data_IF_444402073737
#
_entry.id   IF_444402073737
#
_cell.length_a   1.000
_cell.length_b   1.000
_cell.length_c   1.000
_cell.angle_alpha   90.00
_cell.angle_beta   90.00
_cell.angle_gamma   90.00
#
_symmetry.space_group_name_H-M   'P 1'
#
loop_
_entity.id
_entity.type
_entity.pdbx_description
1 polymer ?
#
# COMPACT_ATOMS: atom_id res chain seq x y z
N UNK A 1 -31.10 35.59 -33.40
CA UNK A 1 -30.38 35.09 -32.57
C UNK A 1 -29.37 33.82 -32.48
N UNK A 2 -28.04 34.29 -33.79
CA UNK A 2 -27.43 32.81 -34.61
C UNK A 2 -25.80 33.98 -34.91
N UNK A 3 -25.63 34.40 -33.65
CA UNK A 3 -24.19 35.36 -33.55
C UNK A 3 -23.20 34.98 -31.72
N UNK A 4 -23.84 33.58 -31.60
CA UNK A 4 -22.95 33.47 -30.23
C UNK A 4 -22.48 32.02 -30.23
N UNK A 5 -21.95 31.19 -31.52
CA UNK A 5 -21.51 29.87 -31.32
C UNK A 5 -20.16 29.81 -32.30
N UNK A 6 -19.85 30.86 -32.75
CA UNK A 6 -18.50 31.26 -33.48
C UNK A 6 -16.93 31.35 -32.74
N UNK A 7 -17.72 31.96 -31.74
CA UNK A 7 -16.32 32.86 -30.51
C UNK A 7 -15.86 31.42 -29.83
N UNK A 8 -15.53 30.38 -29.68
CA UNK A 8 -15.80 29.80 -28.79
C UNK A 8 -14.36 28.68 -28.96
N UNK A 9 -14.10 27.98 -30.69
CA UNK A 9 -13.02 27.35 -31.28
C UNK A 9 -11.35 28.37 -31.42
N UNK A 10 -11.36 29.48 -31.50
CA UNK A 10 -10.68 30.35 -32.28
C UNK A 10 -9.45 30.63 -30.22
N UNK A 11 -10.12 30.44 -29.03
CA UNK A 11 -9.74 30.89 -27.86
C UNK A 11 -8.87 29.23 -27.00
N UNK A 12 -9.52 28.51 -27.82
CA UNK A 12 -9.21 26.99 -27.40
C UNK A 12 -8.00 26.25 -28.38
N UNK A 13 -7.74 26.96 -29.00
CA UNK A 13 -6.46 26.69 -29.69
C UNK A 13 -5.29 27.71 -29.94
N UNK A 14 -5.61 28.75 -29.02
CA UNK A 14 -4.59 29.73 -28.90
C UNK A 14 -3.74 29.38 -27.18
N UNK A 15 -5.03 28.77 -26.55
CA UNK A 15 -4.13 28.20 -25.43
C UNK A 15 -3.60 27.30 -25.02
N UNK A 16 -4.04 25.90 -25.91
CA UNK A 16 -2.80 25.04 -25.92
C UNK A 16 -1.50 25.08 -26.89
N UNK A 17 -1.46 25.99 -27.79
CA UNK A 17 0.19 26.72 -28.38
C UNK A 17 0.58 27.62 -27.33
N UNK A 18 -0.06 27.92 -26.54
CA UNK A 18 1.07 29.11 -25.30
C UNK A 18 1.68 27.62 -24.04
N UNK A 19 0.74 26.94 -24.11
CA UNK A 19 1.04 25.61 -23.31
C UNK A 19 2.22 24.87 -23.81
N UNK A 20 2.11 24.72 -25.11
CA UNK A 20 3.08 23.71 -25.91
C UNK A 20 4.44 24.88 -25.88
N UNK A 21 4.46 25.99 -26.40
CA UNK A 21 5.73 26.66 -26.28
C UNK A 21 6.15 27.17 -24.63
N UNK A 22 5.23 27.28 -23.53
CA UNK A 22 5.73 27.06 -22.37
C UNK A 22 6.96 26.15 -21.81
N UNK A 23 6.47 24.73 -22.66
CA UNK A 23 7.03 23.72 -22.34
C UNK A 23 8.44 23.90 -23.11
N UNK A 24 8.56 24.33 -24.09
CA UNK A 24 9.59 24.14 -25.39
C UNK A 24 10.57 25.56 -24.55
N UNK A 25 10.10 26.40 -24.04
CA UNK A 25 10.85 28.03 -24.28
C UNK A 25 11.71 28.00 -22.63
N UNK A 26 11.22 26.99 -21.90
CA UNK A 26 11.52 26.59 -20.17
C UNK A 26 12.78 25.76 -20.40
N UNK A 27 13.22 25.54 -21.36
CA UNK A 27 14.37 24.65 -21.41
C UNK A 27 15.82 24.88 -21.72
N UNK A 28 15.50 26.36 -22.09
CA UNK A 28 17.18 26.83 -22.45
C UNK A 28 17.74 27.74 -21.39
N UNK A 29 17.10 27.65 -20.48
CA UNK A 29 17.40 28.94 -19.96
C UNK A 29 18.58 28.64 -18.30
N UNK A 30 18.50 27.26 -17.93
CA UNK A 30 19.01 26.78 -16.85
C UNK A 30 19.60 25.54 -16.58
N UNK A 31 21.26 25.77 -16.97
CA UNK A 31 21.67 25.20 -16.37
C UNK A 31 22.18 23.62 -15.77
N UNK A 32 23.39 23.20 -16.82
CA UNK A 32 24.09 21.59 -16.34
C UNK A 32 22.89 20.55 -17.04
N UNK A 33 24.04 19.63 -17.14
CA UNK A 33 22.70 18.00 -17.89
C UNK A 33 22.41 17.83 -16.48
N UNK A 34 21.00 17.81 -16.32
CA UNK A 34 19.86 17.30 -15.63
C UNK A 34 20.19 16.27 -15.89
N UNK A 35 20.89 14.84 -15.26
CA UNK A 35 20.30 13.40 -15.62
C UNK A 35 18.73 13.09 -15.59
N UNK A 36 17.53 13.86 -16.12
CA UNK A 36 16.36 13.34 -16.51
C UNK A 36 16.26 11.75 -15.81
N UNK A 37 16.42 11.41 -14.70
CA UNK A 37 16.33 10.26 -13.85
C UNK A 37 14.93 9.80 -13.88
N UNK A 38 15.03 8.99 -15.25
CA UNK A 38 13.54 8.60 -15.79
C UNK A 38 12.38 7.94 -14.66
N UNK A 39 11.15 8.32 -14.83
CA UNK A 39 10.42 8.21 -13.82
C UNK A 39 9.99 6.50 -13.76
N UNK A 40 9.67 6.17 -12.56
CA UNK A 40 9.51 4.46 -12.16
C UNK A 40 8.23 4.11 -11.99
N UNK A 41 7.62 3.16 -12.73
CA UNK A 41 5.78 2.83 -12.16
C UNK A 41 5.98 2.56 -10.54
N UNK A 42 6.91 1.57 -9.95
CA UNK A 42 7.43 1.14 -8.32
C UNK A 42 8.54 1.68 -8.13
N UNK A 43 8.44 1.96 -6.98
CA UNK A 43 9.67 2.62 -6.22
C UNK A 43 10.73 0.86 -5.57
N UNK A 44 11.71 0.96 -5.25
CA UNK A 44 12.73 -0.07 -4.66
C UNK A 44 11.61 -0.41 -2.92
N UNK A 45 11.20 0.52 -2.81
CA UNK A 45 10.16 0.47 -1.40
C UNK A 45 8.84 -0.05 -1.78
N UNK A 46 8.66 -0.31 -2.83
CA UNK A 46 7.32 -1.38 -3.17
C UNK A 46 6.30 -0.46 -3.43
N UNK A 47 5.99 1.41 -3.25
CA UNK A 47 5.01 2.26 -3.65
C UNK A 47 4.99 2.43 -5.09
N UNK A 48 3.81 2.32 -5.33
CA UNK A 48 3.32 2.68 -6.83
C UNK A 48 3.18 3.93 -6.85
N UNK A 49 4.14 5.06 -7.85
CA UNK A 49 4.04 6.07 -8.26
C UNK A 49 2.55 6.51 -9.17
N UNK A 50 2.00 6.20 -9.35
CA UNK A 50 0.82 6.57 -9.65
C UNK A 50 -0.89 7.27 -9.00
N UNK A 51 -1.39 8.27 -9.79
CA UNK A 51 -1.58 9.60 -9.54
C UNK A 51 -2.96 9.16 -10.35
N UNK A 52 -4.14 8.81 -9.73
CA UNK A 52 -4.98 8.38 -9.80
C UNK A 52 -5.63 9.84 -10.81
N UNK A 53 -6.21 10.16 -11.92
CA UNK A 53 -7.18 11.47 -12.24
C UNK A 53 -8.44 11.62 -11.65
N UNK A 54 -8.94 12.49 -12.03
CA UNK A 54 -10.20 12.91 -11.10
C UNK A 54 -11.18 12.11 -11.76
N UNK A 55 -12.00 11.18 -10.06
CA UNK A 55 -12.60 10.27 -9.95
C UNK A 55 -13.81 10.87 -9.93
N UNK A 56 -15.05 10.49 -11.32
CA UNK A 56 -16.28 11.21 -11.32
C UNK A 56 -16.92 11.16 -9.74
N UNK A 57 -17.22 9.89 -9.72
CA UNK A 57 -17.70 9.14 -8.58
C UNK A 57 -17.60 8.94 -7.12
N UNK A 58 -16.85 9.91 -6.30
CA UNK A 58 -16.28 9.74 -5.56
C UNK A 58 -17.34 9.23 -4.03
N UNK A 59 -18.74 9.21 -4.43
CA UNK A 59 -19.89 8.64 -3.99
C UNK A 59 -19.27 6.91 -3.05
N UNK A 60 -18.14 6.53 -4.36
CA UNK A 60 -18.06 4.78 -3.89
C UNK A 60 -17.67 4.70 -2.86
N UNK A 61 -16.40 5.79 -2.28
CA UNK A 61 -15.04 5.95 -1.15
C UNK A 61 -16.51 5.69 -0.08
N UNK A 62 -17.79 6.95 0.00
CA UNK A 62 -18.56 6.74 0.79
C UNK A 62 -19.01 5.75 1.34
N UNK A 63 -19.90 4.82 0.37
CA UNK A 63 -20.43 3.54 0.72
C UNK A 63 -19.58 2.94 1.42
N UNK A 64 -18.22 2.65 1.00
CA UNK A 64 -17.59 1.51 2.10
C UNK A 64 -16.21 2.32 3.41
N UNK A 65 -16.97 2.95 3.89
CA UNK A 65 -16.52 3.77 4.78
C UNK A 65 -15.43 3.25 6.10
N UNK A 66 -15.87 1.64 6.17
CA UNK A 66 -15.40 0.34 6.78
C UNK A 66 -13.91 0.58 6.35
N UNK A 67 -13.11 0.14 5.24
CA UNK A 67 -12.18 0.31 4.50
C UNK A 67 -11.45 1.53 4.22
N UNK A 68 -12.53 2.59 4.21
CA UNK A 68 -11.96 3.69 4.12
C UNK A 68 -11.60 4.47 5.55
N UNK A 69 -11.93 3.99 6.41
CA UNK A 69 -11.80 4.22 8.16
C UNK A 69 -10.38 3.39 8.27
N UNK A 70 -9.66 2.11 7.93
CA UNK A 70 -9.24 1.44 8.37
C UNK A 70 -8.15 1.89 7.35
N UNK A 71 -8.42 2.53 6.25
CA UNK A 71 -6.84 2.68 4.98
C UNK A 71 -6.55 4.46 6.11
N UNK A 72 -7.09 5.10 6.60
CA UNK A 72 -6.93 6.65 6.97
C UNK A 72 -5.41 6.38 7.87
N UNK A 73 -4.21 7.16 7.45
CA UNK A 73 -2.87 7.35 8.29
C UNK A 73 -3.79 7.30 10.01
N UNK A 74 -2.87 6.78 10.41
CA UNK A 74 -2.94 6.86 12.14
C UNK A 74 -3.35 8.03 12.84
N UNK A 75 -3.02 9.21 12.63
CA UNK A 75 -3.00 10.69 12.42
C UNK A 75 -4.53 10.76 12.45
N UNK A 76 -5.22 11.02 11.61
CA UNK A 76 -6.82 10.75 11.03
C UNK A 76 -7.58 9.72 11.47
N UNK A 77 -6.53 8.47 11.61
CA UNK A 77 -7.67 7.24 12.31
C UNK A 77 -8.23 7.84 13.52
N UNK A 78 -6.95 8.15 14.90
CA UNK A 78 -7.01 8.55 15.71
C UNK A 78 -7.89 9.88 16.04
N UNK A 79 -7.75 10.62 15.26
CA UNK A 79 -9.07 11.52 15.42
C UNK A 79 -10.48 11.51 15.34
N UNK A 80 -10.42 10.91 13.54
CA UNK A 80 -11.92 10.55 13.65
C UNK A 80 -12.61 9.62 15.05
N UNK A 81 -11.85 8.84 16.03
CA UNK A 81 -12.08 7.51 17.02
C UNK A 81 -12.25 8.54 17.92
N UNK A 82 -11.77 9.73 18.38
CA UNK A 82 -11.65 11.04 19.08
C UNK A 82 -12.93 11.99 19.07
N UNK A 83 -13.61 11.95 17.55
CA UNK A 83 -14.47 12.96 17.55
C UNK A 83 -15.73 12.15 17.46
N UNK A 84 -15.77 10.79 17.15
CA UNK A 84 -16.98 10.50 17.51
C UNK A 84 -17.05 10.06 18.65
N UNK A 85 -16.74 9.72 19.50
CA UNK A 85 -16.65 9.79 21.17
C UNK A 85 -17.42 11.16 21.69
N UNK A 86 -16.29 11.94 21.30
CA UNK A 86 -17.20 13.56 21.65
C UNK A 86 -18.02 14.02 21.25
N UNK A 87 -18.95 13.47 19.96
CA UNK A 87 -19.93 14.32 19.53
C UNK A 87 -20.54 13.31 20.16
N UNK A 88 -20.59 11.99 20.30
CA UNK A 88 -21.80 11.11 20.97
C UNK A 88 -21.58 11.74 22.32
N UNK A 89 -21.00 11.85 23.29
CA UNK A 89 -21.32 12.74 24.52
C UNK A 89 -21.75 13.53 24.84
N UNK A 90 -21.48 14.45 23.40
CA UNK A 90 -21.90 16.08 23.86
C UNK A 90 -23.34 15.67 22.98
N UNK A 91 -23.99 14.98 22.50
CA UNK A 91 -24.90 14.94 21.67
C UNK A 91 -26.23 14.11 22.83
N UNK A 92 -26.00 13.56 23.70
CA UNK A 92 -26.46 12.92 24.58
C UNK A 92 -26.47 13.52 25.68
N UNK A 93 -25.72 14.72 25.98
CA UNK A 93 -25.41 16.06 27.09
C UNK A 93 -26.66 16.26 26.76
N UNK A 94 -26.54 17.19 25.28
CA UNK A 94 -27.61 18.21 24.79
C UNK A 94 -29.23 17.58 25.39
N UNK A 95 -29.40 16.10 24.98
CA UNK A 95 -30.52 15.59 24.75
C UNK A 95 -31.27 15.51 26.23
N UNK A 96 -30.11 15.26 27.55
CA UNK A 96 -30.20 15.21 29.18
C UNK A 96 -30.75 16.82 29.23
N UNK A 97 -30.06 17.60 28.75
CA UNK A 97 -30.12 18.91 29.22
C UNK A 97 -31.06 19.31 28.79
N UNK A 98 -31.95 19.46 27.89
CA UNK A 98 -32.77 19.79 27.07
C UNK A 98 -34.15 18.87 27.80
N UNK A 99 -33.81 17.35 28.01
CA UNK A 99 -34.96 16.74 28.80
C UNK A 99 -34.92 17.00 30.22
N UNK A 100 -34.69 17.97 30.82
CA UNK A 100 -34.13 18.17 31.88
C UNK A 100 -34.65 19.95 32.17
N UNK A 101 -34.65 20.47 31.49
CA UNK A 101 -35.26 21.69 31.39
C UNK A 101 -36.34 21.70 30.85
N UNK A 102 -37.03 21.03 30.18
CA UNK A 102 -38.55 21.08 29.23
C UNK A 102 -39.34 20.49 30.51
N UNK A 103 -38.77 19.73 31.55
CA UNK A 103 -39.39 18.85 32.87
C UNK A 103 -38.83 20.40 34.17
N UNK A 104 -38.78 21.82 33.90
CA UNK A 104 -38.15 22.24 34.47
C UNK A 104 -37.33 22.04 36.17
N UNK A 105 -36.82 20.76 35.57
CA UNK A 105 -35.79 20.18 37.43
C UNK A 105 -34.51 21.21 37.41
N UNK A 106 -33.80 22.14 36.41
CA UNK A 106 -32.97 23.01 36.55
C UNK A 106 -33.21 24.27 37.22
N UNK A 107 -34.82 24.64 36.98
CA UNK A 107 -34.92 25.72 37.85
C UNK A 107 -35.54 25.08 39.60
N UNK A 108 -35.66 23.84 39.66
CA UNK A 108 -36.59 23.64 41.08
C UNK A 108 -35.25 22.47 41.58
N UNK A 109 -33.91 22.74 40.90
CA UNK A 109 -32.26 22.14 41.86
C UNK A 109 -32.08 22.37 43.10
N UNK A 110 -33.11 23.14 44.15
CA UNK A 110 -33.09 23.52 45.61
C UNK A 110 -33.90 23.32 46.09
N UNK A 111 -35.10 22.93 45.48
CA UNK A 111 -36.14 22.21 46.32
C UNK A 111 -36.19 20.89 46.61
N UNK A 112 -36.09 20.42 48.17
CA UNK A 112 -36.96 19.28 48.48
C UNK A 112 -37.71 18.43 48.42
N UNK A 113 -38.63 19.09 47.60
CA UNK A 113 -40.12 18.52 47.38
C UNK A 113 -40.07 17.93 45.91
N UNK A 114 -39.31 18.73 45.09
CA UNK A 114 -38.84 18.51 44.03
C UNK A 114 -38.19 17.01 43.65
N UNK A 115 -38.92 16.01 42.54
CA UNK A 115 -38.61 15.25 42.43
C UNK A 115 -38.08 15.40 40.65
N UNK A 116 -36.45 15.38 40.86
CA UNK A 116 -35.62 15.62 39.38
C UNK A 116 -35.90 14.25 38.64
N UNK A 117 -35.77 14.03 37.03
CA UNK A 117 -35.78 12.98 36.33
C UNK A 117 -33.96 12.67 36.42
N UNK A 118 -33.01 13.53 36.39
CA UNK A 118 -31.91 13.33 36.99
C UNK A 118 -31.51 14.31 38.06
N UNK A 119 -30.80 13.62 39.33
CA UNK A 119 -29.97 14.20 40.07
C UNK A 119 -28.60 14.52 39.82
N UNK A 120 -28.98 16.30 40.43
CA UNK A 120 -27.33 16.97 40.04
C UNK A 120 -27.09 17.18 39.16
N UNK A 121 -28.24 17.36 38.63
CA UNK A 121 -28.13 18.27 37.09
C UNK A 121 -28.53 20.01 36.69
N UNK A 122 -27.55 20.54 37.12
CA UNK A 122 -27.52 22.14 37.68
C UNK A 122 -27.40 22.67 36.16
N UNK A 123 -26.47 21.67 34.83
CA UNK A 123 -25.79 22.59 34.23
C UNK A 123 -25.30 21.81 32.80
N UNK A 124 -25.47 22.52 31.51
CA UNK A 124 -24.46 21.46 30.40
C UNK A 124 -23.55 20.93 31.04
N UNK A 125 -22.72 21.47 31.70
CA UNK A 125 -21.49 20.71 32.17
C UNK A 125 -22.39 19.50 32.85
N UNK A 126 -22.77 19.87 33.97
CA UNK A 126 -23.44 18.39 34.47
C UNK A 126 -24.06 17.23 33.73
N UNK A 127 -24.58 17.45 32.89
CA UNK A 127 -25.05 16.61 31.99
C UNK A 127 -24.19 15.86 31.33
N UNK A 128 -23.15 16.48 30.60
CA UNK A 128 -22.24 16.24 29.96
C UNK A 128 -21.61 14.98 30.53
N UNK A 129 -21.36 15.40 32.35
CA UNK A 129 -20.81 14.22 32.90
C UNK A 129 -21.72 12.74 33.22
N UNK A 130 -23.09 13.46 33.21
CA UNK A 130 -23.95 12.40 33.23
C UNK A 130 -23.64 11.74 32.17
N UNK A 131 -23.53 12.39 30.70
CA UNK A 131 -23.14 11.57 29.57
C UNK A 131 -22.66 10.75 29.91
N UNK A 132 -21.24 11.52 29.90
CA UNK A 132 -19.85 10.24 29.78
C UNK A 132 -19.98 9.23 30.82
N UNK A 133 -20.40 9.63 31.77
CA UNK A 133 -20.56 8.51 33.00
C UNK A 133 -21.44 7.23 32.91
N UNK A 134 -22.41 7.47 32.11
CA UNK A 134 -23.38 6.51 31.79
C UNK A 134 -23.14 6.17 30.56
N UNK A 135 -22.21 6.62 29.45
CA UNK A 135 -22.24 5.97 28.45
C UNK A 135 -20.54 4.67 28.42
N UNK A 136 -19.72 5.65 29.17
CA UNK A 136 -18.90 4.87 29.62
C UNK A 136 -18.83 3.70 30.61
N UNK A 137 -19.90 3.81 31.21
CA UNK A 137 -19.89 3.03 32.76
C UNK A 137 -18.99 3.07 33.88
N UNK A 138 -19.00 4.70 33.89
CA UNK A 138 -17.97 4.64 35.03
C UNK A 138 -19.25 5.16 36.05
N UNK A 139 -20.06 5.57 36.50
CA UNK A 139 -20.79 5.59 37.31
C UNK A 139 -20.52 6.06 38.45
N UNK A 140 -19.88 7.44 38.96
CA UNK A 140 -19.65 7.81 40.27
C UNK A 140 -20.55 7.84 40.95
N UNK A 141 -21.88 7.66 40.73
CA UNK A 141 -23.11 7.77 41.80
C UNK A 141 -23.59 9.13 41.82
N UNK A 142 -23.02 9.94 42.03
CA UNK A 142 -23.54 11.61 42.04
C UNK A 142 -24.37 11.86 41.37
N UNK A 143 -24.30 11.48 39.98
CA UNK A 143 -25.43 11.89 39.23
C UNK A 143 -26.51 10.69 38.66
N UNK A 144 -27.27 10.85 38.92
CA UNK A 144 -28.11 9.68 38.73
C UNK A 144 -29.48 9.78 37.90
N UNK A 145 -29.90 8.64 36.95
CA UNK A 145 -31.44 8.80 36.71
C UNK A 145 -32.55 8.33 37.43
N UNK A 146 -33.40 8.73 37.80
CA UNK A 146 -34.42 8.67 38.89
C UNK A 146 -35.11 7.81 37.93
N UNK A 147 -36.13 7.06 39.27
CA UNK A 147 -37.77 6.39 38.19
C UNK A 147 -38.83 7.12 38.25
N UNK A 148 -38.44 8.47 38.61
CA UNK A 148 -39.77 9.25 38.53
C UNK A 148 -40.03 9.66 37.22
N UNK A 149 -39.28 9.53 36.07
CA UNK A 149 -39.48 9.79 34.54
C UNK A 149 -39.24 8.31 34.13
N UNK A 150 -40.00 8.12 32.81
CA UNK A 150 -40.47 7.15 31.98
C UNK A 150 -39.16 7.48 30.87
N UNK A 151 -39.38 8.71 30.38
CA UNK A 151 -38.06 9.47 29.31
C UNK A 151 -36.51 9.13 29.63
N UNK A 152 -36.33 9.62 31.08
CA UNK A 152 -34.95 9.03 31.49
C UNK A 152 -34.83 7.81 31.10
N UNK A 153 -35.06 6.90 31.70
CA UNK A 153 -34.58 5.42 31.55
C UNK A 153 -34.68 4.86 30.18
N UNK A 154 -35.75 5.51 29.32
CA UNK A 154 -35.51 5.50 27.83
C UNK A 154 -34.28 5.44 27.20
N UNK A 155 -34.54 6.87 27.61
CA UNK A 155 -33.06 7.66 26.98
C UNK A 155 -31.48 6.86 27.43
N UNK A 156 -31.53 6.56 28.68
CA UNK A 156 -30.54 5.59 29.62
C UNK A 156 -30.12 4.73 29.16
N UNK A 157 -31.35 3.73 28.70
CA UNK A 157 -31.30 2.22 27.54
C UNK A 157 -31.22 2.89 26.25
N UNK A 158 -31.24 4.00 25.31
CA UNK A 158 -31.19 3.75 24.49
C UNK A 158 -29.38 4.16 24.35
N UNK A 159 -29.07 5.37 25.57
CA UNK A 159 -27.39 5.32 25.06
C UNK A 159 -26.60 4.39 25.36
N UNK A 160 -27.46 3.34 26.64
CA UNK A 160 -26.61 2.24 26.96
C UNK A 160 -26.33 1.52 25.39
N UNK A 161 -27.53 1.02 24.65
CA UNK A 161 -27.51 0.23 23.85
C UNK A 161 -26.66 1.09 22.11
N UNK A 162 -26.71 2.27 22.19
CA UNK A 162 -25.78 2.97 20.82
C UNK A 162 -24.26 3.07 21.03
N UNK A 163 -23.95 3.57 22.77
CA UNK A 163 -22.84 3.30 23.82
C UNK A 163 -22.06 1.88 22.88
N UNK A 164 -22.95 1.24 23.13
CA UNK A 164 -22.11 -0.58 23.17
C UNK A 164 -22.12 -0.32 21.41
N UNK A 165 -22.59 -0.46 20.82
CA UNK A 165 -22.68 -0.55 19.08
C UNK A 165 -21.39 0.03 18.79
N UNK A 166 -20.95 1.61 18.99
CA UNK A 166 -19.97 2.51 19.09
C UNK A 166 -19.07 2.06 19.25
N UNK A 167 -18.68 1.77 21.11
CA UNK A 167 -17.84 0.67 21.11
C UNK A 167 -17.08 -0.54 20.62
N UNK A 168 -17.88 -1.38 20.45
CA UNK A 168 -17.71 -2.35 19.43
C UNK A 168 -16.74 -1.97 18.50
N UNK A 169 -18.35 -1.33 17.51
CA UNK A 169 -17.63 -0.86 16.29
C UNK A 169 -15.96 -0.21 15.78
N UNK A 170 -15.82 0.94 17.28
CA UNK A 170 -14.19 1.24 16.89
C UNK A 170 -13.02 0.20 17.37
N UNK A 171 -13.43 -0.07 18.65
CA UNK A 171 -13.13 -1.54 19.07
C UNK A 171 -12.51 -2.45 17.87
N UNK A 172 -13.24 -2.63 17.09
CA UNK A 172 -13.57 -3.44 15.53
C UNK A 172 -12.37 -3.29 14.43
N UNK A 173 -12.75 -1.88 14.12
CA UNK A 173 -11.96 -1.32 13.46
C UNK A 173 -10.64 -1.14 14.36
N UNK A 174 -10.12 -0.54 15.25
CA UNK A 174 -8.38 -0.31 15.46
C UNK A 174 -7.96 -1.78 15.52
N UNK A 175 -8.65 -3.10 16.26
CA UNK A 175 -8.06 -4.28 15.99
C UNK A 175 -7.70 -4.86 14.44
N UNK A 176 -8.18 -4.62 13.68
CA UNK A 176 -8.38 -4.82 12.31
C UNK A 176 -7.28 -3.73 11.59
N UNK A 177 -7.34 -2.46 12.26
CA UNK A 177 -5.70 -1.83 11.70
C UNK A 177 -4.44 -2.32 12.34
N UNK A 178 -4.66 -2.49 13.19
CA UNK A 178 -3.03 -2.67 14.01
C UNK A 178 -2.85 -4.26 13.49
N UNK A 179 -3.78 -4.56 13.27
CA UNK A 179 -3.76 -6.37 12.57
C UNK A 179 -2.87 -6.43 11.07
N UNK A 180 -3.66 -5.82 10.88
CA UNK A 180 -3.02 -5.30 9.15
C UNK A 180 -1.38 -5.36 9.06
N UNK A 181 -1.01 -6.11 7.69
CA UNK A 181 0.98 -6.94 8.38
C UNK A 181 1.58 -5.76 6.93
N UNK A 182 1.38 -4.48 7.41
CA UNK A 182 1.82 -3.57 6.28
C UNK A 182 3.45 -3.27 7.21
N UNK A 183 3.67 -3.64 8.05
CA UNK A 183 5.13 -3.31 8.95
C UNK A 183 5.91 -4.51 8.09
N UNK A 184 5.02 -5.76 7.65
CA UNK A 184 5.51 -6.97 7.76
C UNK A 184 6.19 -6.83 6.35
N UNK A 185 5.72 -6.29 5.22
CA UNK A 185 6.40 -5.77 3.94
C UNK A 185 7.52 -5.01 4.19
N UNK A 186 7.79 -4.68 5.20
CA UNK A 186 9.48 -3.40 5.27
C UNK A 186 10.44 -4.29 5.85
N UNK A 187 10.01 -5.61 6.04
CA UNK A 187 11.07 -6.70 6.41
C UNK A 187 11.41 -8.00 5.67
N UNK A 188 10.76 -7.94 4.78
CA UNK A 188 10.96 -8.60 3.16
C UNK A 188 11.86 -7.69 2.35
N UNK A 189 13.24 -7.70 2.39
CA UNK A 189 14.18 -7.51 1.31
C UNK A 189 14.20 -8.13 0.22
N UNK A 190 15.08 -7.06 -0.49
CA UNK A 190 15.30 -7.69 -2.78
C UNK A 190 16.47 -7.20 -2.42
N UNK A 191 17.20 -7.55 -3.47
CA UNK A 191 18.22 -7.14 -3.95
C UNK A 191 18.49 -5.86 -4.37
N UNK A 192 19.45 -4.84 -4.12
CA UNK A 192 19.62 -3.54 -4.80
C UNK A 192 19.52 -3.60 -6.39
N UNK A 193 20.15 -4.80 -7.07
CA UNK A 193 20.65 -5.23 -8.04
C UNK A 193 20.08 -6.40 -8.84
N UNK A 194 19.38 -6.61 -9.83
CA UNK A 194 19.71 -7.44 -10.28
C UNK A 194 20.74 -8.62 -11.36
N UNK A 195 21.01 -9.35 -11.84
CA UNK A 195 22.46 -9.92 -12.39
C UNK A 195 21.93 -10.53 -13.65
N UNK A 196 22.70 -10.58 -14.76
CA UNK A 196 22.62 -11.53 -15.20
C UNK A 196 23.93 -12.24 -15.48
N UNK A 197 23.74 -13.65 -15.98
CA UNK A 197 25.03 -14.56 -15.35
C UNK A 197 24.58 -16.25 -16.67
N UNK A 198 25.44 -16.77 -16.68
CA UNK A 198 25.76 -17.99 -16.95
C UNK A 198 24.86 -18.74 -15.64
N UNK A 199 24.12 -19.83 -15.81
CA UNK A 199 24.34 -20.99 -14.82
C UNK A 199 23.58 -22.05 -15.58
N UNK A 200 24.67 -23.32 -15.56
CA UNK A 200 24.52 -24.66 -16.41
C UNK A 200 24.05 -24.81 -17.67
N UNK A 201 25.13 -23.76 -18.14
CA UNK A 201 25.44 -23.33 -19.55
C UNK A 201 24.04 -22.38 -20.26
N UNK A 202 23.02 -22.30 -19.33
CA UNK A 202 22.03 -20.94 -19.48
C UNK A 202 21.78 -20.32 -19.30
N UNK A 203 21.82 -19.22 -19.98
CA UNK A 203 21.83 -17.37 -19.59
C UNK A 203 20.64 -16.98 -18.55
N UNK A 204 21.13 -16.71 -17.11
CA UNK A 204 19.70 -16.70 -16.52
C UNK A 204 19.48 -14.81 -15.96
N UNK A 205 18.63 -14.54 -15.37
CA UNK A 205 18.29 -13.35 -14.87
C UNK A 205 18.08 -13.74 -13.15
N UNK A 206 19.18 -13.20 -12.50
CA UNK A 206 19.23 -13.70 -11.12
C UNK A 206 18.30 -12.67 -10.15
N UNK A 207 17.46 -12.17 -9.13
CA UNK A 207 17.66 -11.59 -7.66
C UNK A 207 17.71 -12.11 -6.78
N UNK A 208 17.89 -10.64 -5.56
CA UNK A 208 17.61 -11.82 -4.36
C UNK A 208 16.45 -11.73 -3.64
N UNK A 209 15.88 -12.19 -2.42
CA UNK A 209 14.84 -12.24 -1.73
C UNK A 209 15.35 -12.59 -0.09
N UNK A 210 15.01 -12.05 0.66
CA UNK A 210 15.23 -12.35 2.35
C UNK A 210 14.49 -11.82 3.09
N UNK A 211 13.91 -12.52 4.02
CA UNK A 211 13.54 -12.96 5.37
C UNK A 211 14.24 -12.19 6.37
N UNK A 212 14.59 -10.55 6.99
CA UNK A 212 14.66 -10.28 8.56
C UNK A 212 14.10 -10.71 9.91
N UNK A 213 12.60 -11.31 9.58
CA UNK A 213 12.53 -11.66 10.90
C UNK A 213 12.95 -13.44 11.40
N UNK A 214 12.89 -14.19 12.02
CA UNK A 214 12.75 -15.60 12.25
C UNK A 214 11.45 -16.35 12.35
N UNK A 215 10.50 -15.40 12.30
CA UNK A 215 8.97 -15.97 12.05
C UNK A 215 8.79 -15.98 10.37
N UNK A 216 8.15 -17.17 10.18
CA UNK A 216 7.91 -17.88 8.88
C UNK A 216 6.77 -17.10 8.21
N UNK A 217 7.10 -17.06 6.73
CA UNK A 217 6.12 -16.36 5.81
C UNK A 217 5.65 -17.88 5.19
N UNK A 218 4.42 -17.96 5.85
CA UNK A 218 3.50 -19.47 5.03
C UNK A 218 3.20 -18.89 3.75
N UNK A 219 3.18 -20.12 2.43
CA UNK A 219 2.38 -20.14 1.19
C UNK A 219 3.10 -18.95 0.85
N UNK A 220 4.76 -18.67 0.92
CA UNK A 220 5.54 -17.60 0.18
C UNK A 220 5.41 -17.61 -1.50
N UNK A 221 5.03 -16.97 -2.36
CA UNK A 221 4.77 -17.00 -3.64
C UNK A 221 5.28 -15.53 -3.88
N UNK A 222 6.27 -16.02 -5.45
CA UNK A 222 7.37 -15.37 -6.24
C UNK A 222 6.46 -14.57 -7.49
N UNK A 223 6.27 -13.75 -7.90
CA UNK A 223 5.77 -13.06 -8.84
C UNK A 223 6.89 -11.98 -9.45
N UNK A 224 6.80 -12.05 -11.60
CA UNK A 224 7.34 -10.57 -11.90
C UNK A 224 6.95 -10.98 -13.21
N UNK A 225 6.54 -8.92 -13.22
CA UNK A 225 5.98 -8.55 -14.29
C UNK A 225 7.03 -7.93 -14.92
N UNK A 226 7.28 -7.78 -16.44
CA UNK A 226 7.76 -6.86 -17.41
C UNK A 226 6.93 -5.90 -17.96
N UNK A 227 7.24 -4.35 -17.44
CA UNK A 227 6.69 -3.41 -18.14
C UNK A 227 7.72 -2.40 -19.16
N UNK A 228 6.92 -2.91 -20.02
CA UNK A 228 7.43 -1.81 -20.97
C UNK A 228 6.16 -1.44 -22.07
N UNK A 229 6.81 -0.25 -23.01
CA UNK A 229 5.75 0.23 -23.70
C UNK A 229 6.17 -0.29 -25.28
N UNK A 230 5.46 -0.27 -25.82
CA UNK A 230 4.95 -1.12 -26.94
C UNK A 230 4.06 -0.57 -28.12
N UNK A 231 4.27 -0.65 -29.42
CA UNK A 231 3.64 -0.40 -30.43
C UNK A 231 3.40 -1.70 -31.18
N UNK A 232 1.72 -2.09 -31.77
CA UNK A 232 1.35 -2.78 -32.35
C UNK A 232 1.78 -2.95 -33.66
N UNK A 233 1.42 -4.19 -34.54
CA UNK A 233 1.52 -4.30 -35.85
C UNK A 233 0.53 -3.34 -36.64
N UNK A 234 -0.66 -3.27 -36.02
CA UNK A 234 -1.70 -2.04 -36.54
C UNK A 234 -1.19 -1.21 -36.16
N UNK A 235 -0.31 -0.06 -35.44
CA UNK A 235 -0.22 1.03 -35.25
C UNK A 235 -0.76 1.55 -33.57
N UNK A 236 -1.38 0.71 -32.69
CA UNK A 236 -2.10 1.13 -32.00
C UNK A 236 -0.89 1.16 -30.68
N UNK A 237 -0.06 2.54 -29.69
CA UNK A 237 0.71 2.37 -28.80
C UNK A 237 0.47 1.80 -27.55
N UNK A 238 0.62 1.53 -26.94
CA UNK A 238 0.38 0.82 -25.68
C UNK A 238 1.11 0.99 -24.84
N UNK A 239 1.55 2.25 -23.50
CA UNK A 239 2.47 3.02 -23.06
C UNK A 239 3.17 1.92 -21.88
N UNK A 240 2.14 1.02 -21.24
CA UNK A 240 2.67 0.04 -20.32
C UNK A 240 2.44 -1.34 -20.06
N UNK A 241 2.84 -1.46 -21.44
CA UNK A 241 2.08 -3.53 -21.06
C UNK A 241 2.50 -4.03 -20.26
N UNK A 242 1.97 -4.75 -19.80
CA UNK A 242 2.81 -5.81 -18.71
C UNK A 242 2.93 -7.86 -18.86
N UNK A 243 3.71 -7.71 -19.42
CA UNK A 243 4.08 -9.14 -19.67
C UNK A 243 4.58 -9.83 -18.53
N UNK A 244 4.49 -10.91 -18.37
CA UNK A 244 4.87 -12.03 -17.35
C UNK A 244 6.27 -12.67 -16.97
N UNK A 245 7.31 -12.67 -16.37
CA UNK A 245 8.42 -13.36 -16.48
C UNK A 245 8.03 -14.88 -15.64
N UNK A 246 8.34 -15.75 -16.41
CA UNK A 246 8.24 -17.23 -15.58
C UNK A 246 9.32 -17.04 -14.56
N UNK A 247 8.98 -17.33 -13.42
CA UNK A 247 9.61 -17.68 -12.18
C UNK A 247 9.84 -19.31 -11.67
N UNK A 248 9.42 -20.32 -13.00
CA UNK A 248 8.93 -21.61 -12.34
C UNK A 248 7.82 -21.76 -11.98
N UNK A 249 6.72 -20.66 -12.54
CA UNK A 249 5.24 -21.28 -12.17
C UNK A 249 4.72 -22.53 -12.65
N UNK A 250 5.18 -23.25 -13.56
CA UNK A 250 4.88 -24.64 -13.80
C UNK A 250 5.75 -26.02 -13.49
N UNK A 251 6.71 -25.46 -12.92
CA UNK A 251 7.22 -26.37 -12.17
C UNK A 251 7.13 -26.29 -10.50
N UNK A 252 6.10 -25.32 -10.25
CA UNK A 252 6.05 -24.77 -9.14
C UNK A 252 7.52 -24.00 -7.87
N UNK A 253 8.32 -23.87 -8.62
CA UNK A 253 9.50 -23.28 -8.00
C UNK A 253 9.46 -21.94 -7.56
N UNK A 254 8.29 -20.95 -8.07
CA UNK A 254 7.82 -19.89 -7.39
C UNK A 254 6.83 -19.44 -5.79
N UNK A 255 6.76 -21.08 -5.96
CA UNK A 255 6.62 -21.69 -4.27
C UNK A 255 7.69 -21.55 -3.17
N UNK A 256 7.80 -20.52 -2.66
CA UNK A 256 9.27 -20.79 -1.41
C UNK A 256 8.95 -21.18 -0.18
N UNK A 257 9.76 -21.90 0.24
CA UNK A 257 10.55 -21.85 1.74
C UNK A 257 11.16 -20.84 1.95
N UNK A 258 10.92 -19.63 2.26
CA UNK A 258 11.87 -18.14 2.43
C UNK A 258 12.37 -18.21 4.04
N UNK A 259 13.14 -19.24 4.22
CA UNK A 259 14.01 -19.23 5.54
C UNK A 259 15.38 -18.27 5.53
N UNK A 260 16.27 -18.71 4.52
CA UNK A 260 17.29 -18.25 4.22
C UNK A 260 16.82 -17.37 3.11
N UNK A 261 18.03 -16.32 2.65
CA UNK A 261 18.12 -15.43 1.59
C UNK A 261 18.11 -16.52 0.40
N UNK A 262 17.14 -16.26 -0.89
CA UNK A 262 17.08 -17.35 -1.67
C UNK A 262 17.10 -16.09 -2.97
N UNK A 263 18.09 -17.11 -3.75
CA UNK A 263 18.47 -16.21 -5.28
C UNK A 263 17.31 -16.96 -6.69
N UNK A 264 16.46 -16.13 -6.89
CA UNK A 264 15.25 -16.47 -7.44
C UNK A 264 15.99 -15.94 -8.68
N UNK A 265 15.65 -17.56 -9.79
CA UNK A 265 15.95 -17.87 -11.06
C UNK A 265 14.99 -17.73 -12.44
N UNK A 266 15.02 -16.85 -12.94
CA UNK A 266 14.39 -16.64 -14.66
C UNK A 266 15.52 -17.23 -15.31
N UNK A 267 15.30 -18.40 -16.02
CA UNK A 267 15.92 -18.95 -17.39
C UNK A 267 15.54 -18.13 -18.23
N UNK A 268 16.36 -17.48 -19.17
CA UNK A 268 16.24 -16.68 -20.23
C UNK A 268 15.85 -17.85 -21.43
N UNK A 269 15.03 -18.60 -22.14
CA UNK A 269 14.63 -19.32 -22.79
C UNK A 269 13.71 -18.12 -23.81
N UNK A 270 13.39 -19.12 -25.49
CA UNK A 270 13.43 -18.32 -26.23
C UNK A 270 11.55 -17.70 -26.07
N UNK A 271 10.73 -18.20 -25.35
CA UNK A 271 9.38 -17.88 -24.64
C UNK A 271 9.73 -16.86 -23.15
N UNK A 272 10.98 -16.15 -22.76
CA UNK A 272 11.57 -15.19 -22.07
C UNK A 272 11.27 -13.76 -22.97
N UNK A 273 11.61 -12.94 -22.51
CA UNK A 273 11.47 -11.19 -23.16
C UNK A 273 12.33 -10.67 -23.21
N UNK A 274 13.41 -11.77 -22.52
CA UNK A 274 15.03 -11.13 -23.08
C UNK A 274 15.78 -12.01 -23.55
N UNK A 275 14.84 -12.98 -24.45
CA UNK A 275 15.40 -13.54 -25.48
C UNK A 275 16.53 -12.73 -26.64
N UNK A 276 16.33 -11.67 -27.23
CA UNK A 276 16.63 -10.99 -27.95
C UNK A 276 17.69 -10.41 -27.36
N UNK A 277 17.57 -9.93 -26.36
CA UNK A 277 18.73 -8.88 -25.59
C UNK A 277 19.90 -9.18 -24.78
N UNK A 278 21.01 -8.75 -25.70
CA UNK A 278 22.07 -8.67 -24.79
C UNK A 278 22.97 -7.63 -24.66
N UNK A 279 24.34 -8.05 -24.07
CA UNK A 279 25.11 -6.98 -22.87
C UNK A 279 24.76 -5.06 -23.50
N UNK A 280 25.10 -4.78 -24.66
CA UNK A 280 25.09 -3.75 -24.95
C UNK A 280 23.43 -3.17 -25.34
N UNK A 281 22.68 -3.74 -25.71
CA UNK A 281 21.45 -3.93 -26.20
C UNK A 281 20.20 -3.22 -24.72
N UNK A 282 21.13 -4.37 -23.64
CA UNK A 282 20.49 -3.82 -22.39
C UNK A 282 20.00 -2.90 -21.81
N UNK A 283 21.05 -1.82 -21.69
CA UNK A 283 21.41 -0.67 -21.41
C UNK A 283 20.88 0.40 -22.35
N UNK A 284 20.62 0.08 -23.41
CA UNK A 284 19.62 0.85 -24.42
C UNK A 284 18.12 0.48 -24.42
N UNK A 285 17.39 -0.56 -23.79
CA UNK A 285 16.17 -1.18 -23.72
C UNK A 285 15.58 -0.04 -22.95
N UNK A 286 14.60 0.01 -22.57
CA UNK A 286 13.71 1.00 -21.85
C UNK A 286 12.82 0.01 -21.20
N UNK A 287 12.67 -0.43 -19.86
CA UNK A 287 12.15 -1.60 -19.49
C UNK A 287 11.53 -1.18 -17.75
N UNK A 288 10.80 -1.96 -17.13
CA UNK A 288 11.01 -1.97 -15.82
C UNK A 288 10.58 -3.22 -15.44
N UNK A 289 11.18 -4.14 -14.27
CA UNK A 289 10.79 -5.47 -14.07
C UNK A 289 10.45 -5.31 -12.65
N UNK A 290 9.10 -5.03 -12.84
CA UNK A 290 8.47 -5.64 -11.22
C UNK A 290 8.15 -6.57 -10.51
N UNK A 291 9.00 -7.12 -9.12
CA UNK A 291 8.73 -8.01 -8.39
C UNK A 291 7.61 -8.23 -7.39
N UNK A 292 7.08 -9.01 -7.18
CA UNK A 292 5.60 -9.25 -6.21
C UNK A 292 6.46 -10.82 -5.45
N UNK A 293 6.46 -10.39 -4.18
CA UNK A 293 6.05 -11.54 -3.05
C UNK A 293 5.01 -11.13 -2.44
N UNK A 294 4.14 -12.70 -2.30
CA UNK A 294 2.89 -12.48 -1.75
C UNK A 294 3.35 -13.57 -0.81
N UNK A 295 2.42 -13.65 0.37
CA UNK A 295 2.65 -14.53 1.46
C UNK A 295 1.69 -14.47 2.61
N UNK A 296 1.52 -15.44 3.65
CA UNK A 296 0.51 -15.19 5.04
C UNK A 296 1.67 -15.08 5.64
N UNK A 297 1.15 -14.13 6.62
CA UNK A 297 2.28 -13.95 8.12
C UNK A 297 1.61 -15.24 9.16
N UNK A 298 2.29 -16.04 9.39
CA UNK A 298 2.12 -16.84 10.48
C UNK A 298 1.82 -16.20 11.89
N UNK A 299 1.72 -14.95 12.00
CA UNK A 299 1.13 -14.76 13.51
C UNK A 299 -0.34 -14.49 13.72
N UNK A 300 -0.41 -14.02 12.57
CA UNK A 300 -1.75 -13.03 12.19
C UNK A 300 -2.76 -13.56 10.61
N UNK A 301 -2.15 -14.88 10.02
CA UNK A 301 -3.31 -15.36 8.84
C UNK A 301 -3.56 -14.37 8.05
N UNK A 302 -2.93 -13.39 8.13
CA UNK A 302 -3.36 -12.29 6.79
C UNK A 302 -2.38 -12.13 6.09
N UNK A 303 -2.97 -12.17 4.93
CA UNK A 303 -1.80 -11.85 3.54
C UNK A 303 -0.98 -11.19 3.19
N UNK A 304 0.28 -10.79 3.36
CA UNK A 304 0.88 -9.65 2.69
C UNK A 304 1.71 -9.70 1.49
N UNK A 305 1.73 -8.52 1.23
CA UNK A 305 2.60 -8.29 -0.25
C UNK A 305 3.79 -7.53 -0.03
N UNK A 306 4.55 -7.89 -0.61
CA UNK A 306 6.24 -6.83 -0.97
C UNK A 306 6.43 -6.81 -2.37
N UNK A 307 7.22 -5.53 -2.79
CA UNK A 307 7.23 -5.12 -4.00
C UNK A 307 8.57 -5.12 -3.83
N UNK A 308 9.22 -5.00 -5.09
CA UNK A 308 10.19 -4.20 -5.92
C UNK A 308 9.96 -4.01 -7.19
N UNK A 309 11.05 -2.53 -7.70
CA UNK A 309 11.54 -2.89 -8.84
C UNK A 309 12.66 -3.07 -9.58
N UNK A 310 13.45 -3.43 -10.86
CA UNK A 310 14.55 -3.03 -11.76
C UNK A 310 13.96 -2.18 -12.78
N UNK A 311 14.80 -1.23 -12.85
CA UNK A 311 15.59 -0.72 -13.80
C UNK A 311 16.22 -1.34 -14.55
N UNK A 312 16.32 -1.04 -16.23
CA UNK A 312 17.31 -1.19 -16.85
C UNK A 312 19.21 -0.88 -16.33
N UNK A 313 19.36 0.01 -15.47
CA UNK A 313 20.32 0.27 -15.20
C UNK A 313 20.74 -0.41 -14.01
N UNK A 314 20.04 -1.09 -12.80
CA UNK A 314 19.53 -1.77 -12.01
C UNK A 314 19.92 -3.31 -12.41
N UNK A 315 20.45 -4.05 -13.68
CA UNK A 315 20.22 -5.25 -13.50
C UNK A 315 22.00 -5.18 -14.27
N UNK A 316 22.90 -5.95 -14.09
CA UNK A 316 24.68 -6.20 -14.07
C UNK A 316 24.39 -7.29 -14.79
N UNK A 317 24.76 -7.13 -15.82
CA UNK A 317 25.62 -7.82 -16.85
C UNK A 317 26.70 -8.20 -16.86
N UNK A 318 26.99 -10.06 -16.57
CA UNK A 318 27.99 -10.88 -16.03
C UNK A 318 28.63 -10.67 -14.27
N UNK A 319 27.59 -10.47 -14.05
CA UNK A 319 27.50 -10.40 -12.35
C UNK A 319 26.96 -12.21 -11.72
N UNK A 320 27.73 -12.31 -10.13
CA UNK A 320 26.80 -12.94 -9.15
C UNK A 320 26.84 -12.36 -8.45
N UNK A 321 25.94 -12.97 -7.52
CA UNK A 321 25.98 -12.59 -5.54
C UNK A 321 26.90 -13.75 -5.27
N UNK A 322 27.42 -13.22 -4.01
CA UNK A 322 28.44 -13.46 -3.19
C UNK A 322 27.84 -14.02 -2.08
N UNK A 323 27.91 -15.40 -2.28
CA UNK A 323 27.31 -16.10 -1.12
C UNK A 323 27.51 -15.55 0.56
N UNK A 324 25.66 -15.19 0.75
CA UNK A 324 25.52 -15.14 2.24
C UNK A 324 25.79 -15.81 3.20
N UNK A 325 25.64 -17.58 3.07
CA UNK A 325 25.47 -18.38 3.93
C UNK A 325 27.21 -19.20 4.14
N UNK A 326 27.38 -19.46 5.95
CA UNK A 326 28.27 -20.11 6.24
C UNK A 326 27.85 -21.01 7.44
N UNK A 327 28.60 -21.79 7.86
CA UNK A 327 28.23 -22.73 8.46
C UNK A 327 29.28 -22.95 9.56
N UNK A 328 28.40 -22.07 10.88
CA UNK A 328 29.30 -22.20 12.29
C UNK A 328 28.71 -23.28 12.98
N UNK A 329 29.69 -24.06 13.87
CA UNK A 329 29.12 -24.70 15.14
C UNK A 329 27.73 -25.54 15.12
N UNK A 330 27.39 -25.90 13.65
CA UNK A 330 26.29 -26.97 13.65
C UNK A 330 24.93 -26.28 13.26
N UNK A 331 25.43 -24.93 12.99
CA UNK A 331 24.03 -24.00 12.35
C UNK A 331 24.33 -23.77 11.11
N UNK A 332 23.31 -23.06 10.61
CA UNK A 332 23.34 -21.86 9.28
C UNK A 332 23.63 -20.66 9.52
N UNK A 333 24.72 -19.83 9.33
CA UNK A 333 24.81 -18.31 9.55
C UNK A 333 24.22 -17.72 8.55
N UNK A 334 23.34 -16.77 8.11
CA UNK A 334 23.26 -15.70 7.69
C UNK A 334 24.07 -14.23 7.55
N UNK A 335 24.79 -13.86 6.81
CA UNK A 335 25.41 -12.65 6.67
C UNK A 335 25.06 -11.81 5.88
N UNK A 336 24.08 -10.99 6.33
CA UNK A 336 23.68 -9.65 5.73
C UNK A 336 23.77 -8.54 5.22
N UNK A 337 25.29 -8.44 5.89
CA UNK A 337 26.15 -7.26 5.22
C UNK A 337 26.53 -7.86 3.35
N UNK A 338 26.50 -9.13 3.27
CA UNK A 338 26.48 -9.69 1.96
C UNK A 338 25.82 -9.87 0.90
N UNK A 339 24.28 -9.84 1.54
CA UNK A 339 23.04 -9.33 0.65
C UNK A 339 23.17 -9.17 -0.71
N UNK A 340 23.55 -7.86 -0.56
CA UNK A 340 23.59 -7.15 -1.91
C UNK A 340 24.92 -7.11 -2.89
N UNK A 341 25.84 -8.14 -2.25
CA UNK A 341 27.41 -8.00 -2.90
C UNK A 341 27.15 -9.18 -4.03
N UNK A 342 27.73 -8.54 -5.06
CA UNK A 342 28.12 -9.41 -6.27
C UNK A 342 29.61 -8.98 -6.72
N UNK A 343 30.21 -10.20 -7.41
CA UNK A 343 31.30 -10.05 -8.14
C UNK A 343 31.27 -9.86 -9.67
N UNK A 344 32.34 -9.86 -10.58
CA UNK A 344 32.03 -9.97 -11.93
C UNK A 344 32.36 -11.56 -11.95
N UNK A 345 31.77 -12.10 -13.23
CA UNK A 345 32.21 -12.91 -13.96
C UNK A 345 31.98 -13.36 -15.31
N UNK A 346 33.41 -14.39 -16.48
CA UNK A 346 33.42 -13.86 -17.23
C UNK A 346 31.63 -14.64 -17.91
N UNK A 347 31.15 -13.62 -18.53
CA UNK A 347 29.97 -14.55 -19.16
C UNK A 347 29.80 -13.57 -20.48
N UNK A 348 29.13 -14.39 -21.88
CA UNK A 348 29.44 -13.74 -22.95
C UNK A 348 28.55 -12.55 -23.39
N UNK A 349 28.92 -11.30 -23.79
CA UNK A 349 28.19 -10.29 -24.17
C UNK A 349 27.09 -10.47 -25.00
N UNK A 350 27.27 -11.82 -25.80
CA UNK A 350 25.68 -12.49 -26.98
C UNK A 350 23.85 -11.85 -26.25
N UNK A 351 23.35 -12.14 -27.11
CA UNK A 351 21.78 -12.69 -25.90
C UNK A 351 21.93 -14.72 -26.49
N UNK A 352 20.81 -14.30 -25.69
CA UNK A 352 20.41 -15.91 -25.47
C UNK A 352 20.14 -16.47 -27.09
N UNK A 353 19.38 -15.53 -27.80
CA UNK A 353 19.40 -16.15 -29.06
C UNK A 353 20.61 -16.52 -30.06
N UNK A 354 21.10 -15.20 -29.63
CA UNK A 354 22.51 -15.64 -30.62
C UNK A 354 23.87 -16.87 -30.24
N UNK A 355 23.73 -17.31 -28.78
CA UNK A 355 23.96 -18.23 -28.52
C UNK A 355 23.27 -19.62 -28.62
N UNK A 356 21.74 -19.54 -28.84
CA UNK A 356 21.57 -20.93 -29.36
C UNK A 356 21.77 -21.24 -30.45
N UNK A 357 22.07 -20.46 -31.76
CA UNK A 357 22.24 -20.45 -32.84
C UNK A 357 23.51 -20.84 -33.01
N UNK A 358 24.45 -19.97 -32.67
CA UNK A 358 25.51 -20.69 -32.80
C UNK A 358 26.35 -21.91 -31.88
N UNK A 359 25.30 -22.61 -31.19
CA UNK A 359 25.26 -24.00 -30.52
C UNK A 359 24.73 -25.11 -31.75
N UNK A 360 23.69 -24.86 -32.35
CA UNK A 360 23.21 -25.25 -33.57
C UNK A 360 24.28 -25.04 -34.74
N UNK A 361 24.53 -24.38 -35.05
CA UNK A 361 25.62 -24.19 -36.10
C UNK A 361 27.28 -25.24 -35.51
N UNK A 362 27.38 -25.26 -34.22
CA UNK A 362 28.59 -26.03 -34.14
C UNK A 362 27.94 -27.55 -33.88
N UNK A 363 26.68 -28.08 -33.95
CA UNK A 363 26.23 -29.60 -33.56
C UNK A 363 26.05 -30.17 -35.44
N UNK A 364 25.74 -28.87 -36.32
CA UNK A 364 25.49 -29.15 -37.88
C UNK A 364 27.07 -29.51 -38.52
N UNK A 365 28.34 -29.31 -37.93
CA UNK A 365 29.61 -29.65 -38.62
C UNK A 365 29.71 -30.36 -37.62
#
# INVERSE_FOLDING_TARGET
MVYCILESESILTCSKILHAAQHVCCYELFGGPVEERRQRYVTKDGKCQVNLGPIEDKSRFLSDIFTTLVDLKYRWFLFVFTMCYIVTWVAFAEIYFLDAWLRDDVAHVHDPQWQPCFENVDSFISALLLSVESQRTIGYGSRLVTANCMEGVVLLMAQSIIGSIIDALMVGCMFVKISRPQKRAQTLIFSKHCVISERDEKLCLLFRIGDLRASHMVDAKIRAKLIKSRQTKEGEFIPLEQSEINLGYDTGGDRLLLVEPQTITHVINESSPFWEIGAERLTRERFEIIIILEGIVEASGMTCQARTSYTEEEILWGHRFESCMSLEKGSYRVDHSVFDKTFPVHTLTLSAKEKSDEKEDEVLF
#
